data_IF_337902991235
#
_entry.id   IF_337902991235
#
_cell.length_a   1.000
_cell.length_b   1.000
_cell.length_c   1.000
_cell.angle_alpha   90.00
_cell.angle_beta   90.00
_cell.angle_gamma   90.00
#
_symmetry.space_group_name_H-M   'P 1'
#
loop_
_entity.id
_entity.type
_entity.pdbx_description
1 polymer ?
#
# COMPACT_ATOMS: atom_id res chain seq x y z
N UNK A 1 8.77 1.50 -17.46
CA UNK A 1 9.05 1.89 -16.20
C UNK A 1 8.04 0.51 -15.68
N UNK A 2 8.49 0.07 -13.99
CA UNK A 2 7.84 -0.78 -13.40
C UNK A 2 7.17 0.06 -12.55
N UNK A 3 5.57 -0.74 -12.59
CA UNK A 3 5.10 0.25 -11.53
C UNK A 3 4.69 -0.59 -10.61
N UNK A 4 4.29 0.04 -9.55
CA UNK A 4 3.98 -0.36 -7.90
C UNK A 4 3.28 0.24 -7.50
N UNK A 5 2.03 -0.57 -6.35
CA UNK A 5 1.39 -0.05 -5.45
C UNK A 5 1.65 -0.32 -4.07
N UNK A 6 1.38 0.16 -2.53
CA UNK A 6 1.59 -0.42 -1.78
C UNK A 6 0.11 0.04 -0.69
N UNK A 7 0.29 -1.05 0.09
CA UNK A 7 -0.93 -1.15 1.00
C UNK A 7 -0.34 -1.36 2.34
N UNK A 8 -0.73 -0.31 2.95
CA UNK A 8 -0.48 -0.73 4.67
C UNK A 8 -1.66 -1.52 5.47
N UNK A 9 -1.50 -2.54 5.92
CA UNK A 9 -2.29 -3.04 6.90
C UNK A 9 -2.02 -2.73 8.32
N UNK A 10 -3.04 -1.93 9.17
CA UNK A 10 -2.82 -1.64 10.51
C UNK A 10 -4.03 -0.66 10.86
N UNK A 11 -4.40 -1.47 12.12
CA UNK A 11 -5.21 -0.54 12.94
C UNK A 11 -5.12 0.55 13.78
N UNK A 12 -3.62 1.02 13.88
CA UNK A 12 -3.16 1.78 14.14
C UNK A 12 -2.89 2.93 13.44
N UNK A 13 -2.67 2.43 12.33
CA UNK A 13 -2.63 3.77 11.37
C UNK A 13 -3.76 4.41 10.99
N UNK A 14 -4.92 3.74 10.57
CA UNK A 14 -6.18 3.62 10.30
C UNK A 14 -6.90 4.32 11.24
N UNK A 15 -6.55 4.12 12.62
CA UNK A 15 -7.17 5.21 14.31
C UNK A 15 -6.46 6.12 14.17
N UNK A 16 -5.19 6.61 13.42
CA UNK A 16 -4.08 7.70 13.80
C UNK A 16 -2.93 7.68 14.98
N UNK A 17 -3.15 6.62 15.68
CA UNK A 17 -2.90 5.97 16.84
C UNK A 17 -1.02 6.03 16.84
N UNK A 18 -0.32 5.71 15.18
CA UNK A 18 0.45 5.01 14.44
C UNK A 18 0.68 5.92 13.48
N UNK A 19 2.26 6.49 13.06
CA UNK A 19 2.17 6.97 11.66
C UNK A 19 2.61 5.84 10.54
N UNK A 20 2.55 5.88 9.46
CA UNK A 20 2.74 4.67 8.63
C UNK A 20 4.23 4.93 7.85
N UNK A 21 5.58 4.53 9.04
CA UNK A 21 6.62 4.59 8.34
C UNK A 21 7.55 3.48 7.72
N UNK A 22 6.44 2.39 7.65
CA UNK A 22 6.70 1.40 7.04
C UNK A 22 6.17 1.25 5.27
N UNK A 23 5.27 1.77 5.33
CA UNK A 23 4.70 2.04 4.08
C UNK A 23 5.67 3.24 2.81
N UNK A 24 5.93 4.41 4.05
CA UNK A 24 7.12 5.60 3.56
C UNK A 24 8.30 4.20 3.25
N UNK A 25 9.03 3.80 3.82
CA UNK A 25 9.74 3.16 4.08
C UNK A 25 10.24 2.01 2.36
N UNK A 26 8.79 1.23 2.43
CA UNK A 26 8.65 1.07 1.04
C UNK A 26 8.24 2.00 -0.36
N UNK A 27 7.82 2.84 -0.17
CA UNK A 27 7.88 3.85 -1.18
C UNK A 27 9.35 4.09 -1.34
N UNK A 28 9.80 4.44 -0.79
CA UNK A 28 11.44 5.35 -0.70
C UNK A 28 12.66 4.15 -1.39
N UNK A 29 12.05 3.16 -1.01
CA UNK A 29 12.69 1.56 -1.94
C UNK A 29 12.45 1.43 -3.05
N UNK A 30 11.06 1.57 -3.62
CA UNK A 30 10.93 1.09 -4.80
C UNK A 30 11.32 2.62 -5.76
N UNK A 31 11.32 3.59 -5.18
CA UNK A 31 11.58 4.94 -6.07
C UNK A 31 13.03 4.17 -6.23
N UNK A 32 13.55 4.88 -5.09
CA UNK A 32 15.12 4.44 -5.44
C UNK A 32 16.06 3.27 -6.53
N UNK A 33 14.67 2.54 -6.76
CA UNK A 33 14.99 1.32 -8.13
C UNK A 33 14.46 1.83 -9.15
N UNK A 34 13.77 2.75 -9.15
CA UNK A 34 13.45 2.84 -10.34
C UNK A 34 11.72 2.55 -10.84
N UNK A 35 11.07 2.42 -9.49
CA UNK A 35 9.70 1.84 -9.79
C UNK A 35 9.10 3.31 -10.03
N UNK A 36 7.95 3.43 -10.48
CA UNK A 36 6.76 4.86 -10.69
C UNK A 36 5.50 4.08 -9.50
N UNK A 37 4.94 4.86 -8.45
CA UNK A 37 4.44 4.36 -7.32
C UNK A 37 2.70 5.19 -7.72
N UNK A 38 1.98 3.97 -8.18
CA UNK A 38 0.84 4.75 -8.77
C UNK A 38 -0.69 5.05 -7.74
N UNK A 39 -0.44 4.14 -6.67
CA UNK A 39 -1.11 4.03 -5.23
C UNK A 39 -0.35 3.58 -4.27
N UNK A 40 -1.21 3.98 -3.06
CA UNK A 40 -0.74 3.85 -1.79
C UNK A 40 -2.24 4.27 -0.87
N UNK A 41 -2.56 2.70 -0.17
CA UNK A 41 -3.70 2.60 0.61
C UNK A 41 -3.32 2.29 2.42
N UNK A 42 -4.16 2.94 2.78
CA UNK A 42 -3.87 2.08 4.59
C UNK A 42 -5.66 1.30 4.32
N UNK A 43 -5.26 0.53 5.27
CA UNK A 43 -6.86 -0.40 5.99
C UNK A 43 -6.58 -1.01 7.34
N UNK A 44 -7.43 -1.48 7.98
CA UNK A 44 -7.88 -2.16 9.14
C UNK A 44 -7.39 -3.11 9.02
N UNK A 45 -7.09 -3.69 10.16
CA UNK A 45 -6.69 -5.50 10.30
C UNK A 45 -7.06 -6.12 10.18
N UNK A 46 -7.59 -7.14 8.99
CA UNK A 46 -8.87 -8.01 8.85
C UNK A 46 -8.74 -8.80 7.32
N UNK A 47 -9.53 -9.81 7.32
CA UNK A 47 -9.42 -10.71 6.20
C UNK A 47 -10.39 -9.65 4.97
N UNK A 48 -11.65 -9.52 5.31
CA UNK A 48 -12.28 -8.57 4.21
C UNK A 48 -11.75 -7.19 4.21
N UNK A 49 -11.10 -6.42 4.92
CA UNK A 49 -10.73 -5.73 4.59
C UNK A 49 -9.34 -5.76 3.38
N UNK A 50 -8.67 -6.21 4.19
CA UNK A 50 -7.27 -6.53 3.12
C UNK A 50 -7.81 -7.24 1.76
N UNK A 51 -8.80 -8.08 1.77
CA UNK A 51 -9.37 -8.91 0.37
C UNK A 51 -10.02 -7.91 -0.43
N UNK A 52 -10.45 -7.01 0.44
CA UNK A 52 -11.45 -5.79 -0.46
C UNK A 52 -10.04 -4.72 -1.31
N UNK A 53 -9.54 -4.21 -0.36
CA UNK A 53 -8.06 -3.22 -0.83
C UNK A 53 -6.97 -4.11 -1.61
N UNK A 54 -6.82 -5.35 -1.87
CA UNK A 54 -5.70 -6.61 -2.76
C UNK A 54 -6.95 -6.33 -3.75
N UNK A 55 -8.23 -6.53 -4.31
CA UNK A 55 -9.48 -7.02 -5.01
C UNK A 55 -8.80 -5.80 -6.06
N UNK A 56 -9.21 -4.77 -5.22
CA UNK A 56 -9.16 -3.14 -5.74
C UNK A 56 -7.95 -2.38 -6.32
N UNK A 57 -6.72 -3.06 -5.79
CA UNK A 57 -5.60 -2.67 -6.50
C UNK A 57 -5.12 -3.27 -7.35
N UNK A 58 -5.79 -4.36 -7.75
CA UNK A 58 -5.12 -5.04 -9.02
C UNK A 58 -6.18 -5.59 -9.78
N UNK A 59 -7.17 -4.53 -9.71
CA UNK A 59 -8.31 -4.24 -10.59
C UNK A 59 -7.71 -3.56 -12.10
N UNK A 60 -8.03 -4.63 -13.17
CA UNK A 60 -7.46 -3.91 -14.40
C UNK A 60 -5.80 -3.31 -14.37
N UNK A 61 -4.77 -4.08 -13.40
CA UNK A 61 -4.33 -4.18 -13.24
C UNK A 61 -3.21 -5.06 -14.12
N UNK A 62 -2.07 -4.37 -15.04
CA UNK A 62 -1.49 -4.92 -15.74
C UNK A 62 0.17 -5.06 -15.60
N UNK A 63 0.66 -4.17 -14.41
CA UNK A 63 1.74 -4.42 -14.44
C UNK A 63 2.99 -2.83 -14.78
#
# INVERSE_FOLDING_TARGET
MEHAKILTVSDGVVAGTREDRSGQAVEDHLRANGFDIDDRLVVADGIESVARALRALADGWAG
#
